data_IF_109315885451
#
_entry.id   IF_109315885451
#
_cell.length_a   1.000
_cell.length_b   1.000
_cell.length_c   1.000
_cell.angle_alpha   90.00
_cell.angle_beta   90.00
_cell.angle_gamma   90.00
#
_symmetry.space_group_name_H-M   'P 1'
#
loop_
_entity.id
_entity.type
_entity.pdbx_description
1 polymer ?
#
# COMPACT_ATOMS: atom_id res chain seq x y z
N UNK A 1 -4.76 -26.90 -4.01
CA UNK A 1 -3.63 -27.24 -3.10
C UNK A 1 -4.36 -27.85 -1.53
N UNK A 2 -4.24 -28.99 -1.29
CA UNK A 2 -4.06 -29.10 -0.08
C UNK A 2 -3.44 -29.12 0.50
N UNK A 3 -3.36 -28.60 1.63
CA UNK A 3 -2.37 -27.84 2.90
C UNK A 3 -2.01 -27.33 3.70
N UNK A 4 -1.82 -27.42 4.81
CA UNK A 4 -2.47 -26.60 6.00
C UNK A 4 -1.80 -25.16 5.66
N UNK A 5 -2.60 -24.44 6.95
CA UNK A 5 -2.17 -22.87 7.06
C UNK A 5 -0.52 -22.99 7.26
N UNK A 6 -0.11 -21.85 5.93
CA UNK A 6 1.25 -21.99 6.04
C UNK A 6 1.73 -21.01 7.08
N UNK A 7 2.51 -21.49 7.64
CA UNK A 7 2.77 -21.34 9.29
C UNK A 7 3.98 -20.49 9.06
N UNK A 8 4.97 -20.85 8.28
CA UNK A 8 5.82 -19.66 8.58
C UNK A 8 5.66 -18.40 7.35
N UNK A 9 4.98 -18.61 6.74
CA UNK A 9 4.35 -17.15 6.01
C UNK A 9 3.57 -16.53 6.63
N UNK A 10 2.75 -16.82 7.80
CA UNK A 10 2.06 -15.88 8.83
C UNK A 10 3.16 -15.42 9.68
N UNK A 11 4.07 -16.18 10.48
CA UNK A 11 4.82 -15.66 11.48
C UNK A 11 5.75 -14.49 10.68
N UNK A 12 6.88 -14.99 9.51
CA UNK A 12 7.24 -13.99 8.92
C UNK A 12 6.26 -12.27 8.61
N UNK A 13 5.31 -12.71 7.98
CA UNK A 13 4.04 -12.13 8.04
C UNK A 13 4.11 -10.62 9.10
N UNK A 14 3.88 -11.57 10.61
CA UNK A 14 4.04 -11.07 12.02
C UNK A 14 4.87 -10.09 11.88
N UNK A 15 6.22 -10.99 11.97
CA UNK A 15 7.84 -9.79 12.19
C UNK A 15 7.88 -8.94 11.26
N UNK A 16 7.65 -9.40 9.76
CA UNK A 16 8.13 -8.01 8.41
C UNK A 16 6.67 -6.98 8.89
N UNK A 17 5.65 -7.24 9.33
CA UNK A 17 4.62 -5.99 9.55
C UNK A 17 4.57 -5.59 11.05
N UNK A 18 5.52 -6.18 12.06
CA UNK A 18 5.62 -5.97 13.58
C UNK A 18 4.11 -5.65 14.07
N UNK A 19 3.22 -6.62 13.37
CA UNK A 19 1.55 -7.15 14.02
C UNK A 19 1.89 -7.53 15.89
N UNK A 20 2.74 -6.86 16.33
CA UNK A 20 2.78 -7.25 17.87
C UNK A 20 2.19 -6.46 18.71
N UNK A 21 0.85 -5.55 18.03
CA UNK A 21 -0.10 -5.07 18.69
C UNK A 21 -1.22 -5.61 19.22
N UNK A 22 -1.77 -5.46 20.79
CA UNK A 22 -2.67 -6.62 21.08
C UNK A 22 -4.19 -6.81 20.20
N UNK A 23 -3.78 -5.71 19.77
CA UNK A 23 -5.15 -5.88 18.91
C UNK A 23 -5.58 -7.21 17.83
N UNK A 24 -4.12 -7.40 17.66
CA UNK A 24 -4.51 -8.67 16.59
C UNK A 24 -4.94 -10.05 17.30
N UNK A 25 -4.64 -10.57 18.56
CA UNK A 25 -4.96 -11.60 19.11
C UNK A 25 -6.59 -11.73 19.03
N UNK A 26 -7.49 -10.73 19.10
CA UNK A 26 -8.64 -10.64 19.07
C UNK A 26 -9.09 -10.83 17.41
N UNK A 27 -8.15 -10.08 16.41
CA UNK A 27 -8.52 -10.07 14.96
C UNK A 27 -8.01 -11.64 14.57
N UNK A 28 -7.49 -12.61 15.30
CA UNK A 28 -7.43 -14.18 14.60
C UNK A 28 -5.77 -14.71 14.99
N UNK A 29 -4.87 -13.62 15.33
CA UNK A 29 -3.88 -14.42 15.52
C UNK A 29 -3.36 -15.70 15.61
N UNK A 30 -4.49 -16.28 16.58
CA UNK A 30 -4.50 -17.69 17.27
C UNK A 30 -4.42 -17.99 16.42
N UNK A 31 -5.47 -18.17 15.75
CA UNK A 31 -6.10 -18.74 14.28
C UNK A 31 -5.80 -18.05 12.70
N UNK A 32 -4.86 -17.70 12.90
CA UNK A 32 -4.11 -17.35 11.39
C UNK A 32 -4.58 -17.98 9.96
N UNK A 33 -4.97 -18.75 10.23
CA UNK A 33 -5.39 -20.08 9.22
C UNK A 33 -7.11 -19.43 8.92
N UNK A 34 -7.84 -19.25 9.43
CA UNK A 34 -9.17 -18.36 9.63
C UNK A 34 -8.76 -17.31 8.45
N UNK A 35 -9.29 -17.65 7.29
CA UNK A 35 -9.05 -16.40 6.08
C UNK A 35 -10.68 -15.06 6.15
N UNK A 36 -11.30 -15.74 7.32
CA UNK A 36 -12.39 -14.90 7.33
C UNK A 36 -12.00 -12.96 8.18
N UNK A 37 -11.01 -13.67 9.41
CA UNK A 37 -10.54 -13.06 10.01
C UNK A 37 -9.25 -11.79 9.60
N UNK A 38 -9.59 -10.88 10.74
CA UNK A 38 -8.68 -9.36 10.07
C UNK A 38 -6.53 -10.07 9.88
N UNK A 39 -6.23 -10.62 10.91
CA UNK A 39 -5.16 -11.09 10.76
C UNK A 39 -4.31 -12.07 9.45
N UNK A 40 -5.25 -12.84 9.12
CA UNK A 40 -5.42 -13.56 7.82
C UNK A 40 -5.56 -12.91 6.61
N UNK A 41 -6.15 -11.79 6.67
CA UNK A 41 -6.78 -10.55 5.76
C UNK A 41 -5.51 -10.00 5.39
N UNK A 42 -4.56 -9.46 6.49
CA UNK A 42 -3.07 -8.62 6.36
C UNK A 42 -2.42 -9.77 5.38
N UNK A 43 -1.87 -10.94 6.28
CA UNK A 43 -1.17 -12.17 5.84
C UNK A 43 -1.40 -12.00 4.28
N UNK A 44 -2.61 -12.42 3.78
CA UNK A 44 -2.55 -12.61 2.29
C UNK A 44 -2.61 -10.68 1.67
N UNK A 45 -2.70 -9.40 1.75
CA UNK A 45 -2.36 -8.55 1.72
C UNK A 45 -0.82 -8.46 1.99
N UNK A 46 -0.25 -8.39 2.74
CA UNK A 46 1.45 -9.12 3.00
C UNK A 46 2.32 -9.80 1.77
N UNK A 47 1.32 -11.26 1.61
CA UNK A 47 2.09 -12.22 0.38
C UNK A 47 1.85 -11.32 -0.75
N UNK A 48 0.90 -10.43 -1.26
CA UNK A 48 0.32 -10.36 -2.79
C UNK A 48 1.85 -9.10 -3.03
N UNK A 49 1.91 -8.41 -2.06
CA UNK A 49 3.06 -7.25 -1.90
C UNK A 49 4.26 -8.01 -2.09
N UNK A 50 4.70 -8.80 -1.39
CA UNK A 50 6.13 -9.75 -1.52
C UNK A 50 5.94 -11.05 -2.81
N UNK A 51 4.86 -11.01 -3.09
CA UNK A 51 5.50 -12.14 -3.92
C UNK A 51 4.33 -11.89 -5.07
N UNK A 52 3.09 -11.05 -5.49
CA UNK A 52 2.37 -11.18 -6.59
C UNK A 52 3.44 -10.91 -7.86
N UNK A 53 3.93 -9.81 -7.92
CA UNK A 53 4.65 -9.77 -8.87
C UNK A 53 5.94 -10.42 -9.63
N UNK A 54 6.22 -10.40 -10.82
CA UNK A 54 7.23 -10.51 -11.41
C UNK A 54 7.93 -9.52 -11.77
N UNK A 55 9.14 -9.41 -11.58
CA UNK A 55 10.23 -8.06 -11.93
C UNK A 55 10.35 -8.06 -13.45
N UNK A 56 9.81 -6.50 -13.89
CA UNK A 56 10.03 -6.49 -15.58
C UNK A 56 10.25 -5.16 -15.67
N UNK A 57 11.65 -4.82 -15.39
CA UNK A 57 12.28 -3.28 -15.06
C UNK A 57 11.85 -2.67 -16.68
N UNK A 58 11.45 -3.54 -18.47
CA UNK A 58 10.77 -2.28 -18.97
C UNK A 58 9.07 -2.65 -18.76
N UNK A 59 8.76 -2.60 -18.34
CA UNK A 59 6.96 -2.73 -17.66
C UNK A 59 6.50 -1.75 -16.65
N UNK A 60 7.16 -2.85 -15.65
CA UNK A 60 6.62 -2.31 -13.80
C UNK A 60 7.05 -0.34 -13.50
N UNK A 61 6.11 -0.07 -12.79
CA UNK A 61 6.33 1.59 -12.40
C UNK A 61 7.54 1.39 -10.88
N UNK A 62 7.47 -0.01 -10.31
CA UNK A 62 8.26 0.31 -9.27
C UNK A 62 9.08 -1.38 -9.03
N UNK A 63 10.06 -1.93 -8.43
CA UNK A 63 10.28 -3.21 -8.29
C UNK A 63 9.54 -3.93 -7.01
N UNK A 64 9.68 -5.48 -7.23
CA UNK A 64 9.08 -5.47 -6.17
C UNK A 64 9.94 -5.92 -4.92
N UNK A 65 10.96 -5.45 -4.94
CA UNK A 65 11.89 -5.01 -4.15
C UNK A 65 11.37 -3.78 -3.14
N UNK A 66 11.03 -2.79 -4.21
CA UNK A 66 11.24 -1.57 -3.51
C UNK A 66 9.59 -1.75 -3.06
N UNK A 67 8.39 -1.96 -3.63
CA UNK A 67 7.08 -2.02 -2.71
C UNK A 67 7.16 -2.77 -1.50
N UNK A 68 8.21 -4.03 -1.08
CA UNK A 68 8.04 -4.66 -0.56
C UNK A 68 9.29 -3.94 1.07
N UNK A 69 9.89 -3.73 0.94
CA UNK A 69 10.52 -2.57 1.41
C UNK A 69 10.14 -1.66 1.59
N UNK A 70 9.70 -0.43 1.41
CA UNK A 70 8.74 0.06 1.43
C UNK A 70 7.74 -0.11 2.45
N UNK A 71 7.22 -1.17 2.28
CA UNK A 71 5.71 -1.33 3.35
C UNK A 71 6.28 -2.22 4.72
N UNK A 72 7.70 -2.98 4.72
CA UNK A 72 7.90 -3.50 6.05
C UNK A 72 7.76 -2.75 7.30
N UNK A 73 7.47 -3.25 7.78
CA UNK A 73 7.79 -1.94 9.36
C UNK A 73 8.98 -1.83 9.70
N UNK A 74 10.31 -2.67 9.62
CA UNK A 74 11.53 -2.73 9.91
C UNK A 74 12.07 -1.23 9.14
N UNK A 75 12.95 -0.42 10.07
CA UNK A 75 13.33 0.24 9.96
C UNK A 75 14.26 0.14 8.84
N UNK A 76 14.40 0.67 7.39
CA UNK A 76 15.63 0.58 6.33
C UNK A 76 15.35 1.85 5.81
N UNK A 77 15.88 2.11 4.41
CA UNK A 77 16.25 3.14 3.78
C UNK A 77 15.17 3.95 3.33
N UNK A 78 13.63 3.48 3.20
CA UNK A 78 12.74 4.36 2.92
C UNK A 78 12.09 4.95 4.13
N UNK A 79 11.93 4.18 5.36
CA UNK A 79 11.52 5.28 6.79
C UNK A 79 11.97 4.34 8.02
N UNK A 80 12.00 4.79 9.17
CA UNK A 80 12.52 4.61 10.85
C UNK A 80 11.35 3.27 10.87
N UNK A 81 11.50 2.55 11.72
CA UNK A 81 10.40 1.26 12.49
C UNK A 81 9.16 2.07 12.93
N UNK A 82 8.23 1.41 12.39
CA UNK A 82 7.01 1.19 12.66
C UNK A 82 6.64 0.35 13.51
N UNK A 83 5.19 0.19 13.62
CA UNK A 83 3.91 -0.86 13.68
C UNK A 83 2.91 -1.20 13.53
N UNK A 84 1.94 -2.39 12.82
CA UNK A 84 1.06 -1.93 12.40
C UNK A 84 0.08 -2.66 13.63
N UNK A 85 -1.48 -1.77 13.44
CA UNK A 85 -2.23 -2.20 14.24
C UNK A 85 -3.59 -2.37 13.87
N UNK A 86 -4.51 -3.08 14.03
CA UNK A 86 -6.18 -2.89 14.11
C UNK A 86 -6.67 -2.03 15.00
N UNK A 87 -6.97 -0.87 14.30
CA UNK A 87 -7.87 -0.04 14.79
C UNK A 87 -9.37 -0.19 15.30
N UNK A 88 -9.41 -0.45 16.59
CA UNK A 88 -10.80 -0.53 16.99
C UNK A 88 -11.90 0.29 16.84
N UNK A 89 -11.36 1.78 16.66
CA UNK A 89 -12.40 3.01 16.58
C UNK A 89 -12.44 3.22 15.20
N UNK A 90 -13.78 3.70 14.37
CA UNK A 90 -14.49 3.82 13.36
C UNK A 90 -13.20 4.53 12.30
N UNK A 91 -12.59 5.13 12.01
CA UNK A 91 -11.36 5.83 10.42
C UNK A 91 -12.59 6.62 10.02
N UNK A 92 -14.07 7.01 10.03
CA UNK A 92 -14.99 7.37 9.60
C UNK A 92 -14.93 6.55 7.82
N UNK A 93 -14.45 7.26 6.94
CA UNK A 93 -14.30 7.30 5.53
C UNK A 93 -13.23 6.48 5.25
N UNK A 94 -11.87 6.23 5.83
CA UNK A 94 -10.56 6.23 5.72
C UNK A 94 -10.54 4.42 5.96
N UNK A 95 -9.72 3.52 5.15
CA UNK A 95 -8.86 2.74 5.30
C UNK A 95 -7.78 2.71 6.04
N UNK A 96 -6.78 3.23 6.48
CA UNK A 96 -6.08 3.71 7.32
C UNK A 96 -5.59 4.90 7.83
N UNK A 97 -4.43 4.99 8.47
CA UNK A 97 -4.11 6.17 8.96
C UNK A 97 -2.73 5.66 9.57
N UNK A 98 -1.28 6.27 8.66
CA UNK A 98 -0.39 6.42 9.36
C UNK A 98 0.10 7.14 10.52
N UNK A 99 0.69 7.31 11.61
CA UNK A 99 0.74 7.99 12.75
C UNK A 99 2.24 8.28 12.72
N UNK A 100 2.81 9.14 12.14
CA UNK A 100 4.30 9.42 12.34
C UNK A 100 4.41 10.67 13.31
N UNK A 101 5.72 11.05 14.14
CA UNK A 101 5.38 11.96 14.77
C UNK A 101 5.14 11.59 16.37
N UNK A 102 4.88 10.68 16.68
CA UNK A 102 4.28 10.18 17.65
C UNK A 102 5.09 10.71 18.79
N UNK A 103 4.89 11.58 20.20
CA UNK A 103 5.69 11.69 21.20
C UNK A 103 5.58 10.95 21.93
N UNK A 104 7.24 10.45 22.62
CA UNK A 104 7.13 8.72 23.37
C UNK A 104 6.51 7.76 22.93
N UNK A 105 6.18 7.75 21.38
CA UNK A 105 5.70 6.23 21.18
C UNK A 105 6.00 6.21 19.81
N UNK A 106 6.75 4.65 19.80
CA UNK A 106 6.80 4.51 18.37
C UNK A 106 5.57 4.40 17.12
N UNK A 107 6.10 5.14 16.12
CA UNK A 107 5.26 5.48 14.61
C UNK A 107 4.60 4.24 14.43
N UNK A 108 2.96 4.31 13.73
CA UNK A 108 2.50 3.06 13.58
C UNK A 108 1.64 2.99 12.57
N UNK A 109 0.91 2.64 11.63
CA UNK A 109 -0.05 2.02 10.76
C UNK A 109 -1.61 1.74 11.55
N UNK A 110 -2.31 2.47 11.71
CA UNK A 110 -3.65 1.68 11.95
C UNK A 110 -4.66 1.61 10.69
N UNK A 111 -4.74 0.06 10.59
CA UNK A 111 -6.07 -0.38 9.74
C UNK A 111 -7.34 -0.02 10.06
N UNK A 112 -8.04 0.07 9.76
CA UNK A 112 -9.36 0.41 10.34
C UNK A 112 -10.29 -0.82 9.78
N UNK A 113 -11.35 -1.20 10.52
CA UNK A 113 -12.45 -1.82 10.40
C UNK A 113 -13.11 -2.12 8.96
N UNK A 114 -13.36 -0.91 7.91
CA UNK A 114 -13.80 -0.71 6.80
C UNK A 114 -12.99 -1.83 6.15
N UNK A 115 -11.60 -1.85 6.31
CA UNK A 115 -10.99 -2.51 5.30
C UNK A 115 -11.01 -4.14 5.21
N UNK A 116 -11.59 -4.68 6.94
CA UNK A 116 -12.04 -6.15 6.84
C UNK A 116 -13.58 -6.59 6.82
N UNK A 117 -14.21 -5.71 6.88
CA UNK A 117 -15.96 -5.67 6.59
C UNK A 117 -16.07 -6.68 5.28
N UNK A 118 -16.88 -7.37 5.57
CA UNK A 118 -17.13 -8.81 4.06
C UNK A 118 -18.23 -7.88 3.25
N UNK A 119 -18.01 -7.75 2.25
CA UNK A 119 -18.64 -6.93 1.00
C UNK A 119 -18.63 -5.38 0.92
N UNK A 120 -17.50 -4.83 1.59
CA UNK A 120 -17.60 -3.25 1.73
C UNK A 120 -16.27 -3.55 0.45
N UNK A 121 -16.48 -2.14 -0.03
CA UNK A 121 -15.90 -1.90 -0.78
C UNK A 121 -14.13 -1.57 -1.15
N UNK A 122 -13.93 -1.80 0.07
CA UNK A 122 -12.78 -2.08 0.64
C UNK A 122 -12.31 -3.36 0.28
N UNK A 123 -13.05 -4.63 1.03
CA UNK A 123 -13.08 -5.67 1.19
C UNK A 123 -12.15 -6.39 0.10
N UNK A 124 -10.56 -6.45 -0.21
CA UNK A 124 -10.03 -7.21 -1.26
C UNK A 124 -8.96 -6.97 -0.65
N UNK A 125 -8.20 -8.06 -1.04
CA UNK A 125 -6.85 -8.63 -0.65
C UNK A 125 -5.95 -7.19 -1.43
N UNK A 126 -5.83 -6.82 -2.99
CA UNK A 126 -5.07 -6.09 -3.31
C UNK A 126 -5.34 -4.96 -3.06
N UNK A 127 -6.89 -4.06 -1.99
CA UNK A 127 -7.40 -2.62 -1.62
C UNK A 127 -6.32 -3.08 -0.57
N UNK A 128 -6.73 -3.85 0.25
CA UNK A 128 -5.21 -4.13 1.52
C UNK A 128 -4.19 -4.02 1.41
N UNK A 129 -3.34 -4.53 0.42
CA UNK A 129 -2.16 -4.13 -0.07
C UNK A 129 -1.56 -2.85 -0.12
N UNK A 130 -2.58 -2.15 -1.47
CA UNK A 130 -2.39 -0.96 -1.83
C UNK A 130 -2.59 -0.09 -0.64
N UNK A 131 -3.15 -0.35 -0.07
CA UNK A 131 -3.49 0.64 1.22
C UNK A 131 -1.91 0.65 2.50
N UNK A 132 -1.36 -0.93 2.35
CA UNK A 132 -0.19 -0.91 3.31
C UNK A 132 0.54 -0.22 2.32
N UNK A 133 0.59 -0.35 1.05
CA UNK A 133 1.95 0.27 0.70
C UNK A 133 1.87 1.76 0.58
N UNK A 134 0.44 2.57 0.76
CA UNK A 134 0.33 4.12 0.87
C UNK A 134 0.09 4.31 1.76
N UNK A 135 -0.02 3.75 3.25
CA UNK A 135 0.24 4.49 4.35
C UNK A 135 1.71 3.93 5.14
N UNK A 136 2.74 3.10 4.35
CA UNK A 136 4.54 2.86 4.55
C UNK A 136 4.64 4.24 3.00
N UNK A 137 4.10 5.10 2.35
CA UNK A 137 4.67 5.68 2.02
C UNK A 137 4.53 7.27 2.56
N UNK A 138 3.43 7.26 3.31
CA UNK A 138 3.61 8.33 4.78
C UNK A 138 4.77 8.30 5.50
N UNK A 139 5.26 7.08 6.03
CA UNK A 139 6.10 6.77 6.87
C UNK A 139 7.88 7.52 6.09
N UNK A 140 7.58 7.02 4.83
CA UNK A 140 8.69 7.68 3.97
C UNK A 140 9.13 9.02 3.62
N UNK A 141 7.46 9.55 3.45
CA UNK A 141 7.42 11.21 3.91
C UNK A 141 7.90 11.51 4.86
N UNK A 142 7.53 11.30 6.07
CA UNK A 142 8.23 11.42 7.43
C UNK A 142 9.68 11.33 7.70
N UNK A 143 10.47 10.22 7.27
CA UNK A 143 12.03 10.35 7.06
C UNK A 143 12.98 11.07 6.14
N UNK A 144 11.94 11.47 5.37
CA UNK A 144 12.71 12.52 4.28
C UNK A 144 12.18 13.93 4.41
N UNK A 145 11.40 14.14 5.45
CA UNK A 145 11.05 15.84 6.16
C UNK A 145 10.15 16.35 4.97
N UNK A 146 9.47 15.64 4.53
CA UNK A 146 8.09 16.06 3.71
C UNK A 146 6.78 16.42 4.65
N UNK A 147 5.78 16.82 4.27
CA UNK A 147 4.56 16.73 4.84
C UNK A 147 3.84 15.48 4.72
N UNK A 148 3.19 14.76 5.89
CA UNK A 148 2.54 13.41 5.82
C UNK A 148 1.21 13.51 5.41
N UNK A 149 0.69 14.70 5.16
CA UNK A 149 -0.87 14.81 5.31
C UNK A 149 -0.99 14.92 3.59
N UNK A 150 -2.28 14.55 3.59
CA UNK A 150 -2.80 14.92 2.32
C UNK A 150 -3.57 16.12 1.94
N UNK A 151 -3.77 16.91 0.79
CA UNK A 151 -4.61 18.20 0.65
C UNK A 151 -6.03 17.85 0.53
N UNK A 152 -6.84 18.64 1.38
CA UNK A 152 -8.42 18.50 1.32
C UNK A 152 -8.65 19.18 -0.25
N UNK A 153 -9.51 19.13 -0.55
CA UNK A 153 -9.75 19.53 -2.22
C UNK A 153 -11.50 19.57 -2.10
N UNK A 154 -12.11 20.27 -2.54
CA UNK A 154 -13.90 20.41 -3.27
C UNK A 154 -14.69 20.25 -1.85
N UNK A 155 -15.70 20.08 -2.20
CA UNK A 155 -16.99 19.98 -1.18
C UNK A 155 -18.30 19.10 -1.16
N UNK A 156 -17.73 17.98 -0.18
CA UNK A 156 -17.49 18.09 0.89
C UNK A 156 -15.95 17.63 1.20
N UNK A 157 -14.78 18.40 1.87
CA UNK A 157 -13.48 18.17 1.48
C UNK A 157 -13.57 16.38 1.38
N UNK A 158 -12.51 15.90 0.19
CA UNK A 158 -11.87 14.32 0.36
C UNK A 158 -10.36 15.15 0.62
N UNK A 159 -9.94 13.69 1.02
CA UNK A 159 -8.40 13.85 0.92
C UNK A 159 -7.96 13.71 -0.31
N UNK A 160 -7.01 14.16 -0.59
CA UNK A 160 -6.18 14.16 -2.47
C UNK A 160 -4.40 14.73 -2.09
N UNK A 161 -4.09 14.61 -3.32
CA UNK A 161 -2.18 14.19 -3.58
C UNK A 161 -2.61 14.70 -5.20
N UNK A 162 -1.29 15.71 -4.70
CA UNK A 162 -0.84 15.70 -6.09
C UNK A 162 -0.25 14.69 -7.39
N UNK A 163 -0.52 14.21 -8.25
CA UNK A 163 0.23 13.17 -8.85
C UNK A 163 1.13 13.84 -10.13
N UNK A 164 2.27 13.42 -9.81
CA UNK A 164 3.61 13.55 -10.08
C UNK A 164 3.87 13.20 -11.62
N UNK A 165 3.29 13.77 -12.95
CA UNK A 165 3.83 12.85 -13.74
C UNK A 165 5.14 12.09 -14.40
N UNK A 166 5.81 11.24 -14.20
CA UNK A 166 7.05 10.27 -14.48
C UNK A 166 7.00 9.80 -15.81
N UNK A 167 7.73 9.23 -16.38
CA UNK A 167 8.18 7.56 -16.83
C UNK A 167 8.27 6.70 -15.98
N UNK A 168 8.15 5.50 -16.12
CA UNK A 168 8.33 4.02 -16.21
C UNK A 168 9.98 4.56 -15.70
N UNK A 169 10.50 4.84 -16.63
CA UNK A 169 12.06 5.50 -17.06
C UNK A 169 12.69 6.38 -16.52
N UNK A 170 12.01 7.12 -15.43
CA UNK A 170 12.55 8.05 -15.05
C UNK A 170 12.90 7.51 -13.70
N UNK A 171 11.96 6.35 -12.79
CA UNK A 171 13.19 5.94 -11.65
C UNK A 171 13.76 4.78 -12.58
N UNK A 172 14.80 4.46 -11.78
CA UNK A 172 15.74 3.06 -12.44
C UNK A 172 15.42 2.00 -11.32
N UNK A 173 15.20 1.13 -11.53
CA UNK A 173 14.55 -0.15 -11.43
C UNK A 173 14.75 -0.02 -9.81
N UNK A 174 14.78 -0.40 -8.68
CA UNK A 174 14.96 -0.64 -7.08
C UNK A 174 15.34 0.79 -6.48
N UNK A 175 14.88 2.26 -7.24
CA UNK A 175 15.06 3.35 -6.59
C UNK A 175 13.92 4.03 -6.26
N UNK A 176 12.61 3.58 -5.86
CA UNK A 176 11.48 4.10 -5.84
C UNK A 176 11.74 5.28 -5.14
N UNK A 177 12.72 4.98 -3.89
CA UNK A 177 12.60 5.97 -2.76
C UNK A 177 13.66 7.39 -3.41
N UNK A 178 14.16 7.31 -4.09
CA UNK A 178 14.47 8.79 -4.74
C UNK A 178 13.69 9.67 -4.53
N UNK A 179 14.41 11.10 -4.62
CA UNK A 179 13.05 12.14 -5.02
C UNK A 179 14.06 13.31 -5.37
N UNK A 180 13.67 14.30 -6.24
CA UNK A 180 13.95 15.43 -6.20
C UNK A 180 13.40 16.30 -6.69
N UNK A 181 13.36 17.58 -5.79
CA UNK A 181 12.41 18.47 -5.55
C UNK A 181 12.59 19.73 -6.53
N UNK A 182 13.97 19.48 -7.58
CA UNK A 182 13.55 20.54 -8.79
C UNK A 182 12.91 20.75 -9.21
N UNK A 183 12.23 21.80 -10.11
CA UNK A 183 11.09 21.85 -10.64
C UNK A 183 11.41 21.48 -11.97
N UNK A 184 12.63 21.78 -12.63
CA UNK A 184 12.83 20.95 -14.34
C UNK A 184 13.13 19.50 -14.16
N UNK A 185 12.97 18.61 -13.05
CA UNK A 185 13.48 17.51 -12.94
C UNK A 185 13.17 17.05 -11.29
N UNK A 186 11.33 17.03 -11.66
CA UNK A 186 10.68 16.86 -10.52
C UNK A 186 10.45 14.88 -10.43
N UNK A 187 11.40 14.37 -8.96
CA UNK A 187 11.12 13.06 -9.10
C UNK A 187 10.28 12.80 -7.71
N UNK A 188 9.54 12.86 -7.83
CA UNK A 188 8.54 12.49 -6.19
C UNK A 188 7.07 11.60 -6.23
N UNK A 189 6.93 11.03 -5.83
CA UNK A 189 5.48 10.00 -5.51
C UNK A 189 4.96 10.97 -4.13
N UNK A 190 3.72 10.91 -4.79
CA UNK A 190 2.64 11.17 -3.78
C UNK A 190 2.16 10.03 -2.93
N UNK A 191 1.67 9.59 -1.58
CA UNK A 191 1.12 8.19 -1.01
C UNK A 191 -0.09 7.58 -2.21
N UNK A 192 -1.23 8.69 -2.58
CA UNK A 192 -2.07 8.05 -3.30
C UNK A 192 -1.79 7.66 -4.95
N UNK A 193 -0.22 8.29 -5.42
CA UNK A 193 0.24 7.34 -6.78
C UNK A 193 1.26 6.58 -6.22
N UNK A 194 1.85 6.34 -5.26
CA UNK A 194 2.42 4.71 -4.73
C UNK A 194 1.30 3.83 -4.72
N UNK A 195 0.17 4.01 -4.38
CA UNK A 195 -0.96 3.17 -4.70
C UNK A 195 -1.64 2.75 -5.78
N UNK A 196 -1.84 3.50 -7.11
CA UNK A 196 -2.39 3.68 -7.82
C UNK A 196 -1.18 3.23 -9.50
N UNK A 197 0.16 3.13 -8.58
CA UNK A 197 1.18 2.63 -9.05
C UNK A 197 1.80 1.00 -9.16
N UNK A 198 1.79 0.94 -7.56
CA UNK A 198 1.17 -0.54 -7.20
C UNK A 198 -0.08 -1.67 -7.91
N UNK A 199 -1.54 -0.46 -7.92
CA UNK A 199 -2.32 -1.12 -8.32
C UNK A 199 -2.15 -1.36 -10.03
N UNK A 200 -1.57 -0.68 -10.63
CA UNK A 200 -1.25 -0.95 -12.23
C UNK A 200 -0.71 -1.79 -12.37
N UNK A 201 0.07 -2.32 -11.50
CA UNK A 201 1.74 -3.25 -11.28
C UNK A 201 1.00 -4.35 -11.03
N UNK A 202 -0.23 -4.78 -9.95
CA UNK A 202 -0.65 -5.82 -9.81
C UNK A 202 -1.78 -6.17 -10.79
N UNK A 203 -2.34 -4.97 -11.34
CA UNK A 203 -3.81 -5.45 -12.49
C UNK A 203 -2.80 -5.90 -13.71
N UNK A 204 -2.04 -5.66 -14.12
CA UNK A 204 -1.22 -5.57 -15.67
C UNK A 204 0.00 -6.99 -15.07
N UNK A 205 0.74 -7.17 -14.38
CA UNK A 205 2.14 -7.59 -14.32
C UNK A 205 2.19 -8.46 -13.19
N UNK A 206 0.91 -8.73 -12.63
CA UNK A 206 1.06 -10.04 -11.96
C UNK A 206 1.18 -11.36 -12.69
N UNK A 207 1.97 -12.59 -11.39
CA UNK A 207 2.01 -13.74 -11.27
C UNK A 207 0.87 -14.22 -11.98
N UNK A 208 0.91 -15.45 -12.96
CA UNK A 208 -0.14 -16.24 -13.26
C UNK A 208 -1.50 -16.80 -12.47
N UNK A 209 -0.34 -17.14 -11.53
CA UNK A 209 -0.85 -18.00 -10.14
C UNK A 209 -2.08 -17.05 -9.09
N UNK A 210 -1.96 -15.47 -9.47
CA UNK A 210 -2.59 -14.37 -9.06
C UNK A 210 -4.35 -14.18 -9.45
N UNK A 211 -5.06 -14.49 -8.53
CA UNK A 211 -6.43 -14.96 -9.20
C UNK A 211 -7.05 -13.30 -10.01
N UNK A 212 -7.67 -13.67 -11.09
CA UNK A 212 -7.84 -13.01 -12.00
C UNK A 212 -9.02 -11.76 -10.99
N UNK A 213 -9.93 -12.16 -10.04
CA UNK A 213 -10.77 -11.01 -9.69
C UNK A 213 -9.66 -10.35 -8.74
N UNK A 214 -8.56 -10.73 -8.28
CA UNK A 214 -7.84 -9.80 -7.92
C UNK A 214 -7.30 -8.76 -8.79
N UNK A 215 -6.30 -8.94 -9.78
CA UNK A 215 -6.14 -7.99 -10.71
C UNK A 215 -7.27 -7.13 -11.53
N UNK A 216 -8.50 -7.56 -11.68
CA UNK A 216 -9.79 -6.79 -12.03
C UNK A 216 -9.89 -5.97 -11.01
N UNK A 217 -9.84 -5.89 -9.70
CA UNK A 217 -9.92 -5.11 -8.42
C UNK A 217 -9.49 -4.04 -8.24
N UNK A 218 -7.83 -4.70 -8.75
CA UNK A 218 -7.04 -3.61 -8.70
C UNK A 218 -7.04 -2.89 -10.04
N UNK A 219 -7.46 -3.04 -11.18
CA UNK A 219 -7.78 -2.08 -11.77
C UNK A 219 -8.61 -1.16 -12.17
N UNK A 220 -9.70 -1.80 -11.24
CA UNK A 220 -11.10 -0.82 -10.80
C UNK A 220 -10.67 0.01 -9.59
N UNK A 221 -10.13 -0.47 -9.09
CA UNK A 221 -9.96 0.24 -7.71
C UNK A 221 -8.95 1.74 -7.94
N UNK A 222 -7.82 0.91 -8.55
CA UNK A 222 -7.41 2.12 -8.93
C UNK A 222 -7.38 3.29 -10.36
N UNK A 223 -8.09 2.81 -10.78
CA UNK A 223 -9.20 3.45 -11.94
C UNK A 223 -9.78 4.53 -10.90
N UNK A 224 -10.77 4.08 -10.04
CA UNK A 224 -11.64 4.68 -9.16
C UNK A 224 -10.62 6.02 -8.23
N UNK A 225 -9.54 5.74 -7.74
CA UNK A 225 -8.40 6.72 -6.85
C UNK A 225 -7.62 7.58 -7.97
N UNK A 226 -7.60 7.36 -9.27
CA UNK A 226 -6.85 8.14 -10.57
C UNK A 226 -8.12 9.13 -10.84
N UNK A 227 -9.11 8.60 -10.40
CA UNK A 227 -10.29 9.78 -11.12
C UNK A 227 -10.33 10.76 -9.75
N UNK A 228 -10.16 9.75 -8.36
CA UNK A 228 -10.78 10.63 -7.72
C UNK A 228 -10.09 11.92 -6.39
N UNK A 229 -8.63 10.80 -6.56
CA UNK A 229 -7.29 11.08 -5.36
C UNK A 229 -6.50 11.96 -5.38
N UNK A 230 -6.46 12.93 -6.55
CA UNK A 230 -5.57 13.74 -7.28
C UNK A 230 -6.53 14.97 -7.42
N UNK A 231 -5.26 16.29 -7.01
CA UNK A 231 -5.92 17.40 -7.11
C UNK A 231 -5.60 18.02 -8.95
N UNK A 232 -4.88 17.31 -9.74
CA UNK A 232 -4.65 17.33 -10.93
C UNK A 232 -5.32 16.24 -11.73
N UNK A 233 -5.78 16.83 -12.67
CA UNK A 233 -5.81 15.49 -14.06
C UNK A 233 -5.02 14.91 -14.05
N UNK A 234 -4.94 13.76 -14.14
CA UNK A 234 -4.02 12.07 -14.26
C UNK A 234 -4.45 12.16 -16.04
N UNK A 235 -3.39 12.12 -16.61
CA UNK A 235 -3.68 11.48 -18.20
C UNK A 235 -3.25 9.91 -18.35
N UNK A 236 -3.25 9.15 -17.34
CA UNK A 236 -3.38 7.94 -17.51
C UNK A 236 -4.53 7.19 -16.69
N UNK A 237 -4.58 5.76 -17.20
CA UNK A 237 -5.42 4.67 -16.65
C UNK A 237 -5.13 3.38 -16.92
N UNK A 238 -4.94 2.84 -15.89
CA UNK A 238 -4.90 1.45 -15.34
C UNK A 238 -5.31 0.49 -17.01
N UNK A 239 -4.89 -0.06 -17.57
CA UNK A 239 -5.25 -0.88 -19.08
C UNK A 239 -4.65 0.30 -20.44
N UNK A 240 -4.15 1.65 -20.08
CA UNK A 240 -3.68 2.05 -20.93
C UNK A 240 -1.86 1.48 -21.32
N UNK A 241 -0.98 1.88 -22.11
CA UNK A 241 -0.01 2.12 -22.54
C UNK A 241 0.59 3.01 -21.41
N UNK A 242 1.65 2.73 -20.81
CA UNK A 242 1.98 3.27 -19.50
C UNK A 242 2.81 4.55 -20.12
N UNK A 243 3.34 5.49 -19.89
CA UNK A 243 4.43 6.68 -20.24
C UNK A 243 6.18 6.11 -20.19
N UNK A 244 6.35 6.28 -21.42
CA UNK A 244 7.37 5.51 -21.49
C UNK A 244 8.36 6.36 -21.87
#
# INVERSE_FOLDING_TARGET
MYGGCWRDLYMWVWQAYDLTDSSWYSAGLSDACNSSLPFAKVVNAAFLINYALSDNDALQWHSTEDYRSSSRATSNHFHGPFYTRLATTDGGTADARAQTRRFLARDRTNLYCRLFSLGSTSDSAGNRASTMVHESWHHWQYAHGFNTSHRKIGSPPRDADWYYPHRVSDFDFGQMNRYDTNPSHLLFHSPYQMTVEFDADLAELSRTWVPLVVTQAARNIGNVRLANQFANAVAYRIGNPRPF
#
